data_IF_266564853216
#
_entry.id   IF_266564853216
#
_cell.length_a   1.000
_cell.length_b   1.000
_cell.length_c   1.000
_cell.angle_alpha   90.00
_cell.angle_beta   90.00
_cell.angle_gamma   90.00
#
_symmetry.space_group_name_H-M   'P 1'
#
loop_
_entity.id
_entity.type
_entity.pdbx_description
1 polymer ?
#
# COMPACT_ATOMS: atom_id res chain seq x y z
N UNK A 1 -24.00 -6.64 10.71
CA UNK A 1 -22.51 -6.49 11.20
C UNK A 1 -21.73 -7.03 12.47
N UNK A 2 -20.49 -7.41 10.98
CA UNK A 2 -20.04 -8.91 11.80
C UNK A 2 -19.47 -8.05 13.11
N UNK A 3 -19.41 -8.65 14.42
CA UNK A 3 -18.17 -7.58 15.09
C UNK A 3 -16.83 -8.03 15.16
N UNK A 4 -16.17 -7.19 14.68
CA UNK A 4 -14.89 -7.45 14.72
C UNK A 4 -14.48 -8.33 16.41
N UNK A 5 -13.35 -9.07 15.95
CA UNK A 5 -12.58 -9.77 17.14
C UNK A 5 -11.91 -9.07 18.36
N UNK A 6 -11.96 -8.42 19.18
CA UNK A 6 -11.08 -8.08 20.40
C UNK A 6 -9.40 -7.85 19.94
N UNK A 7 -9.14 -8.61 19.07
CA UNK A 7 -7.66 -8.43 18.83
C UNK A 7 -7.71 -7.77 17.59
N UNK A 8 -8.71 -7.07 16.82
CA UNK A 8 -9.00 -6.44 15.81
C UNK A 8 -7.42 -5.37 16.05
N UNK A 9 -7.17 -4.82 15.47
CA UNK A 9 -6.36 -3.66 15.42
C UNK A 9 -7.19 -2.24 15.63
N UNK A 10 -6.95 -1.72 16.77
CA UNK A 10 -7.81 0.01 17.27
C UNK A 10 -7.15 0.98 17.70
N UNK A 11 -6.52 1.36 16.22
CA UNK A 11 -5.20 2.67 16.14
C UNK A 11 -5.68 3.85 16.55
N UNK A 12 -5.37 4.49 17.00
CA UNK A 12 -5.75 5.78 17.34
C UNK A 12 -5.34 7.10 16.91
N UNK A 13 -4.37 6.78 16.18
CA UNK A 13 -3.97 8.16 15.44
C UNK A 13 -4.70 8.23 14.08
N UNK A 14 -5.18 7.02 13.48
CA UNK A 14 -5.78 7.37 12.20
C UNK A 14 -7.04 6.50 12.33
N UNK A 15 -8.29 6.56 11.50
CA UNK A 15 -9.41 5.86 11.39
C UNK A 15 -9.01 4.67 10.79
N UNK A 16 -9.57 3.45 11.20
CA UNK A 16 -9.86 2.23 10.54
C UNK A 16 -11.21 1.79 10.24
N UNK A 17 -11.35 1.43 9.79
CA UNK A 17 -12.95 1.14 9.57
C UNK A 17 -13.02 -0.77 8.51
N UNK A 18 -13.83 -1.53 8.66
CA UNK A 18 -14.08 -2.38 8.15
C UNK A 18 -15.60 -3.05 7.48
N UNK A 19 -15.81 -3.07 5.98
CA UNK A 19 -16.78 -3.76 5.63
C UNK A 19 -16.83 -4.86 4.32
N UNK A 20 -18.03 -5.70 4.08
CA UNK A 20 -17.62 -6.31 3.08
C UNK A 20 -16.11 -7.20 2.94
N UNK A 21 -15.25 -7.52 3.70
CA UNK A 21 -14.00 -7.83 3.68
C UNK A 21 -12.81 -6.97 3.28
N UNK A 22 -13.38 -5.84 3.41
CA UNK A 22 -12.42 -4.39 3.05
C UNK A 22 -12.47 -3.89 4.62
N UNK A 23 -10.88 -3.52 4.48
CA UNK A 23 -10.04 -2.88 5.41
C UNK A 23 -9.81 -1.46 5.09
N UNK A 24 -10.80 -0.10 5.83
CA UNK A 24 -9.86 0.91 5.33
C UNK A 24 -9.26 1.62 6.13
N UNK A 25 -7.64 2.29 5.94
CA UNK A 25 -6.96 2.99 6.92
C UNK A 25 -7.46 3.97 5.95
N UNK A 26 -7.51 5.28 6.46
CA UNK A 26 -7.69 6.91 7.07
C UNK A 26 -6.92 7.78 7.24
N UNK A 27 -5.86 8.04 7.02
CA UNK A 27 -5.11 8.54 7.82
C UNK A 27 -5.94 10.51 7.81
N UNK A 28 -6.02 10.49 9.29
CA UNK A 28 -6.83 11.11 9.67
C UNK A 28 -6.11 13.34 11.08
N UNK A 29 -5.23 13.22 10.13
CA UNK A 29 -4.53 14.75 10.47
C UNK A 29 -4.71 15.73 9.60
N UNK A 30 -5.95 16.20 8.89
CA UNK A 30 -6.57 16.92 8.31
C UNK A 30 -5.30 18.42 8.16
N UNK A 31 -5.54 18.75 9.13
CA UNK A 31 -4.83 20.11 8.87
C UNK A 31 -3.26 20.25 8.99
N UNK A 32 -2.78 18.96 8.86
CA UNK A 32 -1.35 18.61 8.93
C UNK A 32 -0.89 18.28 7.20
N UNK A 33 -2.45 17.85 6.54
CA UNK A 33 -2.04 17.20 5.42
C UNK A 33 -1.46 15.38 5.76
N UNK A 34 -2.23 15.17 6.58
CA UNK A 34 -2.54 13.90 7.10
C UNK A 34 -0.42 13.26 7.03
N UNK A 35 0.19 14.49 8.32
CA UNK A 35 1.70 14.21 8.45
C UNK A 35 1.93 13.17 9.26
N UNK A 36 3.01 12.57 8.99
CA UNK A 36 3.26 11.17 9.89
C UNK A 36 3.83 11.53 11.16
N UNK A 37 3.73 11.21 12.64
CA UNK A 37 4.18 10.83 13.75
C UNK A 37 4.72 10.13 14.09
N UNK A 38 5.94 9.85 14.63
CA UNK A 38 6.18 8.37 15.45
C UNK A 38 5.37 7.39 15.71
N UNK A 39 4.09 7.91 15.84
CA UNK A 39 2.92 6.84 16.77
C UNK A 39 2.27 7.05 15.58
N UNK A 40 1.92 7.39 14.08
CA UNK A 40 1.48 6.87 12.95
C UNK A 40 2.15 5.74 12.38
N UNK A 41 3.50 6.08 12.31
CA UNK A 41 4.09 4.90 12.00
C UNK A 41 4.31 3.96 12.73
N UNK A 42 4.21 3.79 13.89
CA UNK A 42 4.05 2.68 15.00
C UNK A 42 3.27 1.94 14.61
N UNK A 43 1.85 2.82 15.29
CA UNK A 43 0.52 1.80 14.57
C UNK A 43 0.35 1.67 13.10
N UNK A 44 0.53 2.17 12.23
CA UNK A 44 0.40 1.63 10.96
C UNK A 44 1.04 0.32 10.44
N UNK A 45 2.46 0.14 10.93
CA UNK A 45 3.11 -0.72 10.79
C UNK A 45 2.47 -2.10 11.84
N UNK A 46 2.42 -2.27 12.93
CA UNK A 46 1.21 -2.69 13.70
C UNK A 46 -0.31 -3.08 12.95
N UNK A 47 -0.55 -1.97 12.68
CA UNK A 47 -1.93 -2.44 11.72
C UNK A 47 -1.73 -3.41 10.48
N UNK A 48 -0.95 -3.02 9.59
CA UNK A 48 -0.51 -4.29 8.55
C UNK A 48 -0.26 -5.55 9.15
N UNK A 49 0.57 -5.55 10.12
CA UNK A 49 1.17 -6.95 10.50
C UNK A 49 0.10 -7.75 11.64
N UNK A 50 -1.24 -7.11 12.33
CA UNK A 50 -1.78 -7.63 12.55
C UNK A 50 -3.43 -7.90 11.35
N UNK A 51 -3.69 -7.00 10.34
CA UNK A 51 -4.50 -7.22 9.23
C UNK A 51 -4.29 -8.43 8.43
N UNK A 52 -3.01 -8.41 8.72
CA UNK A 52 -2.34 -9.80 7.35
C UNK A 52 -3.42 -11.37 8.41
N UNK A 53 -3.53 -11.02 9.86
CA UNK A 53 -3.84 -12.43 10.71
C UNK A 53 -5.64 -12.92 10.57
N UNK A 54 -6.00 -11.67 9.91
CA UNK A 54 -7.74 -11.80 9.93
C UNK A 54 -8.20 -12.42 8.41
N UNK A 55 -8.56 -13.33 8.24
CA UNK A 55 -9.12 -13.58 7.47
C UNK A 55 -10.43 -13.30 6.56
N UNK A 56 -11.04 -12.59 7.66
CA UNK A 56 -11.87 -11.17 7.60
C UNK A 56 -12.27 -10.12 6.59
N UNK A 57 -9.96 -9.99 6.76
CA UNK A 57 -9.87 -9.08 5.63
C UNK A 57 -9.53 -9.48 4.67
N UNK A 58 -10.13 -9.06 3.48
CA UNK A 58 -9.45 -9.86 2.56
C UNK A 58 -8.74 -8.71 1.34
N UNK A 59 -9.00 -7.40 1.47
CA UNK A 59 -8.64 -6.36 0.86
C UNK A 59 -8.57 -5.16 1.83
N UNK A 60 -7.11 -3.93 1.32
CA UNK A 60 -7.19 -2.93 2.18
C UNK A 60 -7.02 -1.70 1.33
N UNK A 61 -7.66 -1.14 1.80
CA UNK A 61 -7.54 0.50 1.16
C UNK A 61 -7.15 1.50 2.05
N UNK A 62 -5.62 2.24 2.00
CA UNK A 62 -5.57 3.61 2.52
C UNK A 62 -5.56 4.71 1.52
N UNK A 63 -6.11 6.05 2.70
CA UNK A 63 -6.25 7.32 2.19
C UNK A 63 -6.28 8.12 3.01
N UNK A 64 -6.54 9.54 2.71
CA UNK A 64 -5.97 10.47 4.05
C UNK A 64 -7.45 11.05 3.76
N UNK A 65 -7.65 11.80 4.73
CA UNK A 65 -8.70 12.84 5.37
C UNK A 65 -8.75 14.06 4.43
N UNK A 66 -9.41 14.24 3.89
CA UNK A 66 -9.59 15.79 3.16
C UNK A 66 -9.07 16.01 2.14
N UNK A 67 -7.92 17.18 2.09
CA UNK A 67 -7.35 17.56 0.54
C UNK A 67 -6.30 16.73 0.25
N UNK A 68 -5.68 16.36 1.32
CA UNK A 68 -4.36 15.57 1.01
C UNK A 68 -4.33 13.79 1.43
N UNK A 69 -3.31 13.25 0.97
CA UNK A 69 -3.01 11.93 1.04
C UNK A 69 -2.15 11.92 2.16
N UNK A 70 -0.92 12.27 2.14
CA UNK A 70 0.16 12.38 3.68
C UNK A 70 1.32 13.46 2.87
N UNK A 71 1.64 14.27 3.65
CA UNK A 71 2.64 15.56 3.33
C UNK A 71 4.43 14.99 3.78
N UNK A 72 3.97 13.27 4.44
CA UNK A 72 5.52 13.03 4.56
C UNK A 72 5.66 13.33 6.32
N UNK A 73 6.81 12.60 6.50
CA UNK A 73 7.02 12.93 8.08
C UNK A 73 6.41 14.29 8.89
N UNK A 74 6.24 14.77 9.85
CA UNK A 74 6.28 16.30 10.45
C UNK A 74 7.05 17.09 10.91
N UNK A 75 6.74 17.99 10.39
CA UNK A 75 8.00 18.77 10.84
C UNK A 75 8.48 19.32 12.03
N UNK A 76 7.41 19.46 13.28
CA UNK A 76 7.30 20.06 14.45
C UNK A 76 7.70 17.88 15.05
N UNK A 77 6.70 17.39 14.84
CA UNK A 77 6.91 16.24 15.60
C UNK A 77 7.99 15.19 15.25
N UNK A 78 8.62 15.36 14.07
CA UNK A 78 10.08 14.08 14.11
C UNK A 78 10.70 14.93 13.10
N UNK A 79 11.12 15.73 12.68
CA UNK A 79 12.34 16.38 12.23
C UNK A 79 12.75 17.32 13.15
N UNK A 80 12.19 18.08 13.55
CA UNK A 80 13.05 19.12 14.67
C UNK A 80 13.52 17.93 15.39
N UNK A 81 12.83 17.09 16.07
CA UNK A 81 13.49 15.87 17.06
C UNK A 81 14.66 15.18 16.73
N UNK A 82 15.01 14.86 15.47
CA UNK A 82 15.77 14.41 14.65
C UNK A 82 16.99 15.39 15.02
N UNK A 83 17.10 16.35 14.94
CA UNK A 83 17.99 17.47 14.90
C UNK A 83 18.64 17.11 15.92
N UNK A 84 20.28 17.27 15.94
CA UNK A 84 21.02 16.87 16.77
C UNK A 84 21.18 15.53 17.38
N UNK A 85 20.53 14.55 16.88
CA UNK A 85 20.43 13.34 17.25
C UNK A 85 22.12 12.63 16.73
N UNK A 86 22.43 11.31 18.05
CA UNK A 86 23.53 10.63 17.42
C UNK A 86 22.89 9.47 16.39
N UNK A 87 24.06 9.26 15.81
CA UNK A 87 23.95 8.31 14.83
C UNK A 87 22.76 6.94 15.22
N UNK A 88 23.22 6.22 16.71
CA UNK A 88 22.43 4.78 17.04
C UNK A 88 20.03 5.84 16.65
N UNK A 89 20.55 6.62 17.19
CA UNK A 89 19.06 7.27 17.68
C UNK A 89 18.12 7.69 15.55
N UNK A 90 19.11 8.02 15.54
CA UNK A 90 18.58 8.70 14.00
C UNK A 90 18.64 7.02 13.55
N UNK A 91 19.46 6.07 13.31
CA UNK A 91 19.57 4.56 12.73
C UNK A 91 18.21 3.91 13.86
N UNK A 92 18.08 4.08 14.66
CA UNK A 92 16.40 3.44 15.24
C UNK A 92 15.24 3.81 14.47
N UNK A 93 15.63 5.17 14.47
CA UNK A 93 14.02 6.05 14.00
C UNK A 93 14.15 5.49 12.25
N UNK A 94 14.92 5.48 11.28
CA UNK A 94 14.94 5.21 10.32
C UNK A 94 14.62 3.22 9.45
N UNK A 95 14.57 2.83 10.97
CA UNK A 95 14.32 1.30 10.82
C UNK A 95 13.38 1.23 11.19
N UNK A 96 12.29 2.24 11.91
CA UNK A 96 11.14 2.18 12.58
C UNK A 96 10.21 2.70 11.45
N UNK A 97 10.61 3.53 10.34
CA UNK A 97 10.00 4.33 9.24
C UNK A 97 10.10 2.70 8.26
N UNK A 98 10.99 2.45 7.63
CA UNK A 98 10.80 1.08 7.11
C UNK A 98 10.56 -0.02 7.31
N UNK A 99 10.06 -0.50 8.50
CA UNK A 99 9.00 -1.45 9.00
C UNK A 99 7.95 -1.11 8.55
N UNK A 100 7.47 0.19 8.33
CA UNK A 100 5.93 0.46 7.81
C UNK A 100 5.73 -0.57 6.82
N UNK A 101 7.27 0.30 5.73
CA UNK A 101 7.44 -0.45 4.57
C UNK A 101 7.23 -1.96 4.38
N UNK A 102 7.96 -2.74 5.17
CA UNK A 102 8.11 -3.98 5.35
C UNK A 102 7.17 -4.91 5.62
N UNK A 103 6.31 -4.31 6.44
CA UNK A 103 4.86 -4.65 6.65
C UNK A 103 3.76 -4.71 5.49
N UNK A 104 3.54 -3.21 4.74
CA UNK A 104 2.74 -3.23 3.57
C UNK A 104 3.15 -4.13 2.90
N UNK A 105 4.53 -4.77 2.64
CA UNK A 105 4.70 -5.21 1.58
C UNK A 105 5.02 -6.91 1.57
N UNK A 106 5.12 -7.09 3.04
CA UNK A 106 5.03 -8.66 3.42
C UNK A 106 3.36 -9.32 3.79
N UNK A 107 2.54 -8.23 3.78
CA UNK A 107 0.93 -8.03 4.25
C UNK A 107 0.72 -8.65 2.78
N UNK A 108 -0.49 -9.82 3.32
CA UNK A 108 -0.66 -11.19 2.17
C UNK A 108 -1.56 -10.09 1.64
N UNK A 109 -2.70 -9.41 1.84
CA UNK A 109 -3.89 -8.77 1.25
C UNK A 109 -3.07 -7.90 0.26
N UNK A 110 -4.00 -7.19 -0.72
CA UNK A 110 -3.77 -6.66 -1.96
C UNK A 110 -4.34 -5.50 -0.81
N UNK A 111 -3.27 -4.26 -1.31
CA UNK A 111 -3.30 -2.81 -0.57
C UNK A 111 -3.70 -1.91 -2.07
N UNK A 112 -4.77 -0.89 -1.64
CA UNK A 112 -5.14 0.25 -2.84
C UNK A 112 -4.59 1.04 -2.64
N UNK A 113 -4.07 1.99 -3.07
CA UNK A 113 -3.75 2.94 -2.13
C UNK A 113 -4.66 4.40 -3.47
N UNK A 114 -5.61 4.69 -2.51
CA UNK A 114 -6.58 5.66 -3.06
C UNK A 114 -5.81 7.57 -2.30
N UNK A 115 -4.86 7.88 -3.83
CA UNK A 115 -4.32 9.25 -3.45
C UNK A 115 -5.23 10.46 -3.72
N UNK A 116 -5.59 10.68 -2.42
CA UNK A 116 -7.03 12.04 -2.94
C UNK A 116 -6.19 13.49 -2.76
N UNK A 117 -4.97 13.70 -2.86
CA UNK A 117 -4.42 14.73 -3.12
C UNK A 117 -2.26 14.46 -3.04
N UNK A 118 -1.96 15.69 -2.03
CA UNK A 118 -0.97 16.11 -1.85
C UNK A 118 -0.20 14.32 -1.65
N UNK A 119 0.80 13.54 -1.87
CA UNK A 119 1.57 12.80 -1.58
C UNK A 119 2.84 12.98 -1.49
N UNK A 120 3.49 13.05 -0.67
CA UNK A 120 5.00 13.61 -0.52
C UNK A 120 5.91 12.95 0.75
N UNK A 121 7.26 12.68 -0.11
CA UNK A 121 7.60 11.90 1.06
C UNK A 121 7.81 10.52 1.51
N UNK A 122 7.37 10.24 2.72
CA UNK A 122 7.09 9.05 3.33
C UNK A 122 5.22 9.00 2.82
N UNK A 123 5.01 9.63 2.49
CA UNK A 123 3.26 9.74 1.81
C UNK A 123 3.44 8.82 0.59
N UNK A 124 4.42 9.33 -0.28
CA UNK A 124 4.93 9.29 -1.99
C UNK A 124 5.45 7.38 -1.41
N UNK A 125 5.94 7.38 -0.64
CA UNK A 125 6.60 6.11 -0.73
C UNK A 125 5.51 5.10 0.11
N UNK A 126 4.96 5.00 0.86
CA UNK A 126 3.39 4.35 1.11
C UNK A 126 2.34 4.38 -0.17
N UNK A 127 2.41 5.48 -0.50
CA UNK A 127 1.76 5.17 -1.88
C UNK A 127 2.34 4.26 -3.39
N UNK A 128 3.68 4.17 -2.85
CA UNK A 128 4.34 3.32 -3.77
C UNK A 128 4.37 1.90 -3.24
N UNK A 129 4.30 1.85 -1.89
CA UNK A 129 4.19 0.59 -1.15
C UNK A 129 3.24 -0.74 -1.68
N UNK A 130 1.93 0.61 -1.76
CA UNK A 130 0.64 -0.35 -2.06
C UNK A 130 0.66 -1.07 -3.08
N UNK A 131 0.04 -2.05 -3.76
CA UNK A 131 0.03 -3.00 -4.88
C UNK A 131 -0.43 -2.10 -6.32
N UNK A 132 -1.73 -1.44 -5.74
CA UNK A 132 -2.31 -0.49 -6.39
C UNK A 132 -2.27 0.68 -6.18
N UNK A 133 -2.77 1.96 -7.23
CA UNK A 133 -2.96 3.03 -7.02
C UNK A 133 -3.64 3.74 -7.78
N UNK A 134 -4.44 4.64 -7.29
CA UNK A 134 -5.77 5.51 -7.44
C UNK A 134 -5.77 7.17 -7.07
N UNK A 135 -5.51 7.90 -8.28
CA UNK A 135 -4.89 9.40 -8.00
C UNK A 135 -6.43 10.62 -8.54
N UNK A 136 -6.42 10.97 -7.40
CA UNK A 136 -7.46 12.41 -7.78
C UNK A 136 -7.00 13.24 -8.56
N UNK A 137 -7.22 13.85 -9.93
CA UNK A 137 -6.57 15.23 -10.59
C UNK A 137 -5.41 15.89 -10.38
N UNK A 138 -6.23 16.18 -8.91
CA UNK A 138 -5.55 17.46 -8.28
C UNK A 138 -4.52 16.55 -7.49
N UNK A 139 -3.86 15.28 -7.45
CA UNK A 139 -3.00 14.63 -6.55
C UNK A 139 -1.74 15.08 -6.81
N UNK A 140 -0.84 15.12 -6.56
CA UNK A 140 0.86 15.51 -6.24
C UNK A 140 1.45 14.76 -6.05
N UNK A 141 2.99 14.09 -6.58
CA UNK A 141 3.88 12.85 -5.74
C UNK A 141 5.33 13.72 -5.78
N UNK A 142 6.11 13.57 -4.82
CA UNK A 142 7.30 14.58 -4.45
C UNK A 142 7.68 13.41 -3.31
N UNK A 143 8.95 13.08 -3.71
CA UNK A 143 10.24 12.70 -3.53
C UNK A 143 11.01 13.07 -2.97
N UNK A 144 10.87 14.64 -1.88
CA UNK A 144 11.20 15.74 -1.91
C UNK A 144 13.03 15.73 -0.80
N UNK A 145 13.30 14.13 -0.39
CA UNK A 145 14.28 13.87 0.17
C UNK A 145 15.62 15.04 -0.21
N UNK A 146 15.72 15.31 -1.58
CA UNK A 146 16.83 16.09 -1.56
C UNK A 146 16.58 17.47 -1.34
N UNK A 147 15.84 18.09 -1.33
CA UNK A 147 15.03 19.56 -0.82
C UNK A 147 15.72 19.68 0.66
N UNK A 148 15.65 18.67 1.36
CA UNK A 148 16.11 18.82 2.85
C UNK A 148 17.26 17.87 3.42
N UNK A 149 17.87 18.59 2.56
CA UNK A 149 20.00 17.50 2.58
C UNK A 149 19.28 16.33 2.96
N UNK A 150 18.42 15.86 2.29
CA UNK A 150 18.73 13.65 2.61
C UNK A 150 18.93 13.01 1.11
N UNK A 151 19.30 12.07 2.02
CA UNK A 151 18.95 10.81 0.33
C UNK A 151 18.11 10.76 -0.08
N UNK A 152 18.01 10.58 -1.09
CA UNK A 152 16.87 9.78 -1.59
C UNK A 152 16.29 8.51 -1.58
N UNK A 153 17.29 7.69 -1.30
CA UNK A 153 17.73 6.62 -0.60
C UNK A 153 16.52 6.40 1.26
N UNK A 154 15.32 6.29 0.97
CA UNK A 154 14.48 6.29 2.56
C UNK A 154 13.67 5.79 2.57
N UNK A 155 13.04 4.28 3.37
CA UNK A 155 12.08 3.75 3.38
C UNK A 155 11.92 2.38 2.41
N UNK A 156 12.99 2.51 1.95
CA UNK A 156 12.65 1.18 0.65
C UNK A 156 12.63 1.93 -0.97
N UNK A 157 12.14 3.14 -1.35
CA UNK A 157 11.69 3.90 -2.10
C UNK A 157 12.36 3.49 -3.25
N UNK A 158 14.02 3.76 -3.09
CA UNK A 158 15.34 3.28 -4.08
C UNK A 158 15.33 1.88 -4.69
N UNK A 159 14.47 0.98 -4.03
CA UNK A 159 13.93 -0.22 -4.69
C UNK A 159 12.57 -0.30 -5.15
N UNK A 160 11.86 0.15 -4.56
CA UNK A 160 9.85 -0.11 -5.60
C UNK A 160 10.42 0.71 -5.93
N UNK A 161 10.73 2.24 -6.48
CA UNK A 161 10.64 2.83 -7.77
C UNK A 161 10.68 2.52 -8.87
N UNK A 162 12.23 2.28 -9.16
CA UNK A 162 12.88 2.15 -10.19
C UNK A 162 11.54 0.82 -11.04
N UNK A 163 10.84 -0.28 -10.23
CA UNK A 163 10.44 -1.16 -10.35
C UNK A 163 8.86 -1.22 -10.86
N UNK A 164 8.73 -0.04 -10.29
CA UNK A 164 7.35 1.11 -11.03
C UNK A 164 7.49 1.58 -12.49
N UNK A 165 8.35 2.46 -12.09
CA UNK A 165 8.38 3.95 -13.02
C UNK A 165 9.31 3.46 -14.14
N UNK A 166 10.32 2.49 -13.99
CA UNK A 166 12.06 2.25 -14.58
C UNK A 166 12.78 3.52 -13.76
N UNK A 167 14.37 3.07 -14.28
CA UNK A 167 15.13 3.55 -13.71
C UNK A 167 15.27 4.48 -13.98
N UNK A 168 15.35 5.02 -15.24
CA UNK A 168 15.18 6.76 -15.63
C UNK A 168 14.69 7.70 -15.28
N UNK A 169 13.16 7.41 -14.83
CA UNK A 169 12.37 8.04 -14.21
C UNK A 169 12.35 7.84 -12.44
N UNK A 170 12.83 7.07 -12.32
CA UNK A 170 12.95 6.68 -10.67
C UNK A 170 14.23 8.01 -10.42
N UNK A 171 15.27 7.58 -11.13
CA UNK A 171 16.56 8.61 -11.08
C UNK A 171 16.04 9.85 -10.98
N UNK A 172 15.27 10.61 -11.99
CA UNK A 172 14.77 11.73 -12.12
C UNK A 172 14.09 12.30 -11.56
N UNK A 173 13.39 11.74 -10.84
CA UNK A 173 12.30 12.12 -9.37
C UNK A 173 13.16 12.17 -8.12
N UNK A 174 14.24 11.07 -7.72
CA UNK A 174 14.91 10.95 -6.62
C UNK A 174 16.37 11.79 -6.70
N UNK A 175 16.81 12.37 -7.70
CA UNK A 175 17.84 13.34 -7.66
C UNK A 175 17.14 14.37 -7.62
N UNK A 176 16.06 15.00 -8.27
CA UNK A 176 15.95 16.27 -8.30
C UNK A 176 14.75 16.31 -7.08
N UNK A 177 13.86 15.38 -6.62
CA UNK A 177 12.59 15.59 -5.66
C UNK A 177 11.88 16.22 -6.15
N UNK A 178 11.26 16.88 -7.53
CA UNK A 178 10.47 17.51 -7.73
C UNK A 178 8.92 16.81 -8.12
N UNK A 179 8.28 17.78 -7.72
CA UNK A 179 6.71 17.48 -7.54
C UNK A 179 6.55 17.20 -9.20
N UNK A 180 5.44 15.62 -9.50
CA UNK A 180 4.77 15.55 -10.63
C UNK A 180 3.34 15.70 -10.23
N UNK A 181 2.52 15.93 -10.96
CA UNK A 181 1.31 15.66 -10.90
C UNK A 181 0.62 14.51 -11.78
N UNK A 182 -0.67 14.24 -11.38
CA UNK A 182 -1.42 12.87 -11.52
C UNK A 182 -0.99 12.55 -12.84
N UNK A 183 -1.31 13.78 -13.89
CA UNK A 183 -1.12 13.21 -15.66
C UNK A 183 0.09 12.38 -15.81
N UNK A 184 1.17 13.06 -15.31
CA UNK A 184 2.70 12.54 -15.12
C UNK A 184 2.87 11.75 -14.85
N UNK A 185 2.34 11.45 -13.56
CA UNK A 185 2.07 9.96 -12.76
C UNK A 185 1.62 8.76 -13.54
N UNK A 186 0.67 9.28 -14.14
CA UNK A 186 0.15 7.80 -15.32
C UNK A 186 0.91 7.66 -16.59
N UNK A 187 1.43 9.16 -16.67
CA UNK A 187 2.00 8.50 -18.26
C UNK A 187 3.25 7.61 -17.97
N UNK A 188 4.37 8.20 -16.64
CA UNK A 188 5.58 7.00 -16.08
C UNK A 188 5.24 5.62 -15.71
N UNK A 189 3.44 5.46 -15.54
CA UNK A 189 3.19 4.23 -14.72
C UNK A 189 3.18 4.20 -12.85
N UNK A 190 3.54 5.23 -12.56
CA UNK A 190 3.20 5.23 -11.10
C UNK A 190 1.94 5.17 -10.63
N UNK A 191 0.51 5.55 -11.35
CA UNK A 191 -0.34 5.09 -10.95
C UNK A 191 -1.22 4.35 -11.85
N UNK A 192 -2.12 3.40 -11.55
CA UNK A 192 -2.73 3.11 -12.20
C UNK A 192 -4.18 3.55 -13.26
N UNK A 193 -4.93 4.48 -12.14
CA UNK A 193 -5.80 5.18 -12.60
C UNK A 193 -6.04 6.63 -12.00
N UNK A 194 -6.33 7.67 -12.96
CA UNK A 194 -6.53 9.30 -12.99
C UNK A 194 -7.85 9.18 -12.71
N UNK A 195 -8.59 10.10 -11.67
CA UNK A 195 -10.18 10.23 -11.50
C UNK A 195 -10.48 11.87 -10.93
N UNK A 196 -11.51 12.60 -11.46
CA UNK A 196 -11.89 13.93 -11.48
C UNK A 196 -11.52 14.35 -9.58
N UNK A 197 -11.47 13.75 -8.73
CA UNK A 197 -11.44 14.01 -7.41
C UNK A 197 -11.15 12.89 -6.23
N UNK A 198 -10.98 13.34 -5.00
CA UNK A 198 -10.42 12.53 -3.83
C UNK A 198 -11.71 11.85 -3.52
N UNK A 199 -13.01 11.95 -4.04
CA UNK A 199 -14.23 11.40 -3.42
C UNK A 199 -14.08 9.71 -4.81
N UNK A 200 -13.99 10.47 -5.84
CA UNK A 200 -14.01 9.40 -7.06
C UNK A 200 -12.35 8.56 -6.60
N UNK A 201 -11.49 9.04 -6.05
CA UNK A 201 -10.63 8.26 -5.80
C UNK A 201 -10.81 7.02 -4.96
N UNK A 202 -11.33 7.41 -3.53
CA UNK A 202 -11.62 6.38 -2.54
C UNK A 202 -12.69 5.70 -3.00
N UNK A 203 -13.35 5.82 -3.73
CA UNK A 203 -14.90 5.19 -4.44
C UNK A 203 -14.32 4.19 -5.50
N UNK A 204 -13.26 4.21 -6.58
CA UNK A 204 -13.05 3.40 -7.26
C UNK A 204 -11.92 2.47 -6.69
N UNK A 205 -11.05 3.16 -5.77
CA UNK A 205 -9.86 1.92 -4.56
C UNK A 205 -11.37 1.13 -3.89
N UNK A 206 -11.89 1.61 -3.58
CA UNK A 206 -13.12 0.88 -2.36
C UNK A 206 -13.58 -0.34 -3.79
N UNK A 207 -14.62 0.38 -4.92
CA UNK A 207 -14.84 -0.69 -6.10
C UNK A 207 -13.60 -1.78 -6.23
N UNK A 208 -12.27 -1.63 -6.38
CA UNK A 208 -11.55 -2.23 -6.57
C UNK A 208 -10.83 -3.51 -5.73
N UNK A 209 -11.08 -2.80 -4.36
CA UNK A 209 -10.54 -3.56 -2.78
C UNK A 209 -12.30 -4.96 -3.09
N UNK A 210 -13.08 -4.48 -3.21
CA UNK A 210 -14.53 -4.95 -3.12
C UNK A 210 -14.59 -5.97 -4.04
N UNK A 211 -13.94 -5.76 -5.14
CA UNK A 211 -13.70 -6.71 -6.15
C UNK A 211 -12.71 -8.07 -6.09
N UNK A 212 -11.79 -7.24 -4.97
CA UNK A 212 -10.25 -8.10 -4.38
C UNK A 212 -10.87 -9.01 -3.22
N UNK A 213 -12.06 -8.66 -2.71
CA UNK A 213 -12.54 -8.98 -1.37
C UNK A 213 -12.96 -10.45 -2.00
N UNK A 214 -13.93 -10.45 -3.12
CA UNK A 214 -14.95 -11.19 -3.57
C UNK A 214 -14.49 -11.94 -3.88
N UNK A 215 -12.55 -11.74 -4.48
CA UNK A 215 -11.87 -12.69 -5.82
C UNK A 215 -11.63 -13.88 -4.49
N UNK A 216 -10.87 -15.20 -5.31
CA UNK A 216 -10.05 -16.01 -4.18
C UNK A 216 -8.95 -15.53 -3.78
N UNK A 217 -9.29 -15.24 -2.38
CA UNK A 217 -8.00 -14.40 -1.52
C UNK A 217 -6.46 -15.64 -1.18
N UNK A 218 -7.06 -16.48 -1.47
CA UNK A 218 -5.64 -17.67 -1.38
C UNK A 218 -4.60 -17.52 -2.65
N UNK A 219 -5.06 -16.95 -3.57
CA UNK A 219 -4.47 -17.06 -4.78
C UNK A 219 -3.96 -15.49 -5.15
N UNK A 220 -4.97 -14.81 -4.41
CA UNK A 220 -4.46 -12.91 -4.62
C UNK A 220 -3.23 -13.32 -3.57
N UNK A 221 -3.10 -13.58 -2.24
CA UNK A 221 -2.25 -13.53 -1.18
C UNK A 221 -0.67 -14.27 -1.88
N UNK A 222 -0.94 -15.66 -2.68
CA UNK A 222 0.36 -16.49 -3.57
C UNK A 222 0.80 -15.39 -4.41
N UNK A 223 -0.17 -14.68 -5.55
CA UNK A 223 0.22 -13.93 -6.33
C UNK A 223 1.23 -12.57 -6.28
N UNK A 224 0.72 -11.64 -4.61
CA UNK A 224 1.63 -10.75 -4.53
C UNK A 224 2.92 -11.18 -3.84
N UNK A 225 3.14 -12.34 -2.81
CA UNK A 225 4.22 -12.59 -2.37
C UNK A 225 4.58 -13.75 -3.78
N UNK A 226 4.66 -13.86 -5.05
CA UNK A 226 5.50 -14.52 -5.84
C UNK A 226 6.40 -13.12 -6.81
N UNK A 227 5.04 -11.90 -6.92
CA UNK A 227 5.45 -10.75 -7.32
C UNK A 227 7.06 -10.10 -6.55
N UNK A 228 6.82 -9.96 -5.22
CA UNK A 228 7.28 -9.78 -4.72
C UNK A 228 9.03 -10.23 -4.16
N UNK A 229 8.67 -12.28 -4.13
CA UNK A 229 9.76 -12.87 -3.84
C UNK A 229 10.60 -13.10 -5.63
N UNK A 230 10.07 -12.78 -6.77
CA UNK A 230 10.93 -12.99 -7.48
C UNK A 230 12.25 -11.97 -8.25
N UNK A 231 11.40 -10.53 -7.80
CA UNK A 231 12.79 -9.99 -8.31
C UNK A 231 14.35 -10.16 -7.69
N UNK A 232 14.38 -10.89 -7.25
CA UNK A 232 15.60 -11.71 -6.77
C UNK A 232 16.13 -12.55 -7.51
N UNK A 233 15.11 -13.49 -8.09
CA UNK A 233 15.18 -14.99 -8.50
C UNK A 233 15.49 -14.91 -10.27
N UNK A 234 16.48 -16.01 -10.52
CA UNK A 234 16.98 -16.14 -12.00
C UNK A 234 15.14 -16.86 -12.61
N UNK A 235 15.39 -16.71 -13.64
CA UNK A 235 14.33 -16.73 -14.80
C UNK A 235 13.42 -18.35 -14.67
N UNK A 236 14.37 -19.14 -14.14
CA UNK A 236 14.41 -20.76 -14.00
C UNK A 236 13.88 -20.94 -12.56
N UNK A 237 14.34 -20.49 -11.48
CA UNK A 237 13.91 -20.23 -10.10
C UNK A 237 12.19 -20.24 -10.11
N UNK A 238 12.19 -19.15 -10.45
CA UNK A 238 11.18 -18.23 -10.69
C UNK A 238 10.07 -18.99 -11.36
N UNK A 239 10.31 -19.75 -12.60
CA UNK A 239 9.14 -20.71 -12.81
C UNK A 239 8.85 -22.24 -11.99
N UNK A 240 9.94 -22.57 -11.49
CA UNK A 240 9.57 -23.45 -10.30
C UNK A 240 8.96 -22.93 -9.07
N UNK A 241 9.59 -21.74 -8.96
CA UNK A 241 8.62 -21.42 -7.31
C UNK A 241 7.25 -21.33 -7.87
N UNK A 242 7.05 -20.83 -9.26
CA UNK A 242 5.12 -20.27 -9.72
C UNK A 242 4.89 -21.69 -10.04
N UNK A 243 5.51 -22.51 -10.68
CA UNK A 243 4.98 -24.07 -9.87
C UNK A 243 4.61 -24.95 -8.98
N UNK A 244 5.33 -24.62 -8.37
CA UNK A 244 4.84 -25.26 -6.76
C UNK A 244 3.75 -24.09 -6.04
N UNK A 245 3.94 -22.74 -6.47
CA UNK A 245 2.74 -22.16 -5.48
C UNK A 245 1.69 -22.40 -6.54
N UNK A 246 1.62 -22.46 -7.91
CA UNK A 246 0.09 -22.66 -8.52
C UNK A 246 -0.53 -24.22 -8.33
N UNK A 247 0.14 -25.20 -8.20
CA UNK A 247 0.23 -26.74 -7.33
C UNK A 247 -0.58 -26.32 -6.30
N UNK A 248 0.04 -25.64 -5.42
CA UNK A 248 -0.86 -25.53 -4.13
C UNK A 248 -2.38 -24.57 -4.68
N UNK A 249 -2.29 -23.90 -5.28
CA UNK A 249 -3.89 -22.97 -5.39
C UNK A 249 -4.64 -23.76 -5.96
N UNK A 250 -4.16 -25.29 -6.97
CA UNK A 250 -5.01 -26.42 -7.62
C UNK A 250 -5.48 -27.05 -6.34
N UNK A 251 -4.69 -27.42 -5.16
CA UNK A 251 -5.36 -27.79 -4.06
C UNK A 251 -6.34 -26.65 -3.54
N UNK A 252 -6.29 -26.07 -3.79
CA UNK A 252 -7.30 -25.26 -3.08
C UNK A 252 -8.50 -25.11 -3.46
N UNK A 253 -9.82 -25.53 -2.32
CA UNK A 253 -11.04 -25.08 -2.55
C UNK A 253 -11.66 -24.69 -3.70
N UNK A 254 -10.95 -23.15 -3.62
CA UNK A 254 -11.68 -22.55 -4.68
C UNK A 254 -11.18 -22.41 -6.19
N UNK A 255 -10.17 -23.23 -6.72
CA UNK A 255 -10.28 -23.76 -7.92
C UNK A 255 -11.26 -24.89 -8.43
N UNK A 256 -12.00 -25.49 -7.67
CA UNK A 256 -12.66 -26.95 -7.77
C UNK A 256 -14.02 -25.79 -8.42
N UNK A 257 -14.46 -24.66 -7.15
CA UNK A 257 -15.20 -23.62 -7.14
C UNK A 257 -15.30 -23.05 -8.54
N UNK A 258 -14.48 -22.44 -8.87
CA UNK A 258 -14.13 -21.82 -10.36
C UNK A 258 -14.50 -22.35 -11.47
N UNK A 259 -13.98 -24.09 -11.55
CA UNK A 259 -14.31 -24.53 -12.42
C UNK A 259 -15.78 -25.07 -12.40
N UNK A 260 -16.39 -25.36 -11.39
CA UNK A 260 -17.84 -25.90 -10.91
C UNK A 260 -18.51 -24.50 -11.67
N UNK A 261 -18.50 -23.47 -11.00
CA UNK A 261 -19.56 -21.70 -11.55
C UNK A 261 -19.02 -21.62 -12.85
N UNK A 262 -17.89 -21.80 -13.44
CA UNK A 262 -17.30 -21.74 -15.19
C UNK A 262 -18.53 -22.34 -15.96
N UNK A 263 -18.51 -23.80 -15.73
CA UNK A 263 -20.01 -24.64 -16.37
C UNK A 263 -20.54 -24.24 -16.22
N UNK A 264 -21.28 -23.88 -15.10
CA UNK A 264 -22.39 -23.87 -14.71
C UNK A 264 -23.20 -22.11 -14.96
N UNK A 265 -22.61 -21.59 -15.79
CA UNK A 265 -22.30 -20.32 -16.38
C UNK A 265 -22.96 -19.12 -15.28
N UNK A 266 -22.79 -19.24 -13.63
CA UNK A 266 -22.83 -18.29 -12.85
C UNK A 266 -21.43 -17.62 -12.05
N UNK A 267 -21.78 -16.79 -11.22
CA UNK A 267 -20.32 -16.38 -10.60
C UNK A 267 -19.86 -17.13 -9.52
N UNK A 268 -18.57 -17.22 -9.61
CA UNK A 268 -17.70 -18.47 -8.40
C UNK A 268 -18.34 -17.49 -6.85
N UNK A 269 -18.06 -18.72 -6.22
CA UNK A 269 -18.52 -18.18 -4.44
C UNK A 269 -17.08 -18.82 -3.60
N UNK A 270 -15.94 -17.86 -4.18
CA UNK A 270 -14.82 -18.37 -3.14
C UNK A 270 -15.02 -18.15 -1.55
N UNK A 271 -14.27 -19.19 -1.12
CA UNK A 271 -14.31 -19.49 0.73
C UNK A 271 -13.85 -18.10 1.39
N UNK A 272 -14.88 -17.81 2.61
CA UNK A 272 -14.64 -16.68 2.65
C UNK A 272 -14.55 -15.30 1.81
N UNK A 273 -15.44 -15.18 1.03
CA UNK A 273 -16.10 -14.20 0.30
C UNK A 273 -17.24 -13.18 0.81
N UNK A 274 -17.14 -12.25 0.80
CA UNK A 274 -18.44 -11.56 1.14
C UNK A 274 -19.58 -11.50 0.30
N UNK A 275 -20.33 -11.70 0.57
CA UNK A 275 -22.06 -12.01 -0.31
C UNK A 275 -22.24 -10.91 -0.84
#
# INVERSE_FOLDING_TARGET
MTQLPDAFPRPTSFSLATHAGVATITLDREPRLNALTFEVYRELAETFEQLDRFDEVRAIVITGRGRGFCSGGDQDDIIKHLLGRDTPALLAFTRATGRLIRAMRACKRPIVAAVNGVAVGAGAVIACASDLRIAAERATFGFIFPHVGLSGADMGITYLLPRIVGLGHASELLFFGDKIDAKRALEIGLVNRVVPDGEAAVKLAGEWAARLARGPAFAHSVTKQMIESEHTMALAEAIEAEAQAQALCMQHPDFAEAHAAFKEKRPARFRGAPE
#
